data_IF_230567870775
#
_entry.id   IF_230567870775
#
_cell.length_a   1.000
_cell.length_b   1.000
_cell.length_c   1.000
_cell.angle_alpha   90.00
_cell.angle_beta   90.00
_cell.angle_gamma   90.00
#
_symmetry.space_group_name_H-M   'P 1'
#
loop_
_entity.id
_entity.type
_entity.pdbx_description
1 polymer ?
#
# COMPACT_ATOMS: atom_id res chain seq x y z
N UNK A 1 19.86 14.50 10.62
CA UNK A 1 18.81 15.66 10.45
C UNK A 1 18.72 16.56 9.45
N UNK A 2 18.38 16.72 8.43
CA UNK A 2 18.41 16.87 7.26
C UNK A 2 17.46 17.79 7.46
N UNK A 3 16.84 19.45 6.94
CA UNK A 3 16.22 20.20 7.46
C UNK A 3 14.83 20.59 6.79
N UNK A 4 13.55 20.37 7.53
CA UNK A 4 12.61 20.59 7.05
C UNK A 4 12.66 22.03 6.37
N UNK A 5 14.02 22.74 6.27
CA UNK A 5 14.16 23.82 5.47
C UNK A 5 14.06 24.05 4.42
N UNK A 6 13.97 22.70 3.26
CA UNK A 6 14.28 22.57 2.14
C UNK A 6 12.35 22.48 1.28
N UNK A 7 11.45 23.04 1.96
CA UNK A 7 10.35 23.35 1.57
C UNK A 7 9.88 24.56 1.75
N UNK A 8 9.16 25.17 0.62
CA UNK A 8 9.33 26.76 1.25
C UNK A 8 7.68 26.63 1.08
N UNK A 9 6.96 25.66 1.03
CA UNK A 9 5.31 25.39 0.87
C UNK A 9 4.73 24.31 1.75
N UNK A 10 3.63 24.46 1.95
CA UNK A 10 2.87 23.23 2.59
C UNK A 10 1.54 23.18 2.13
N UNK A 11 0.78 22.63 2.89
CA UNK A 11 -0.63 21.76 2.42
C UNK A 11 -1.49 23.42 1.57
N UNK A 12 -2.18 22.86 0.20
CA UNK A 12 -2.67 24.09 -0.27
C UNK A 12 -4.02 24.48 0.39
N UNK A 13 -4.33 23.51 1.05
CA UNK A 13 -5.97 23.57 2.15
C UNK A 13 -5.37 22.35 2.85
N UNK A 14 -5.82 22.65 4.25
CA UNK A 14 -5.90 22.28 5.63
C UNK A 14 -6.43 20.45 5.51
N UNK A 15 -5.70 19.34 5.43
CA UNK A 15 -5.70 18.44 5.13
C UNK A 15 -6.52 17.74 6.57
N UNK A 16 -6.56 18.33 7.81
CA UNK A 16 -7.44 17.80 8.81
C UNK A 16 -9.17 18.27 8.96
N UNK A 17 -9.15 19.60 8.21
CA UNK A 17 -10.31 19.95 7.48
C UNK A 17 -10.95 19.18 7.33
N UNK A 18 -10.62 18.23 6.03
CA UNK A 18 -10.81 17.20 5.61
C UNK A 18 -11.23 15.61 6.65
N UNK A 19 -9.90 15.46 6.82
CA UNK A 19 -9.96 14.80 8.46
C UNK A 19 -11.06 14.41 8.92
N UNK A 20 -11.68 15.61 9.29
CA UNK A 20 -13.12 16.00 10.48
C UNK A 20 -13.99 16.12 9.62
N UNK A 21 -14.33 16.26 8.42
CA UNK A 21 -15.43 16.32 8.03
C UNK A 21 -16.06 15.08 6.74
N UNK A 22 -15.17 14.30 6.57
CA UNK A 22 -15.03 13.18 5.31
C UNK A 22 -15.73 11.99 6.17
N UNK A 23 -17.13 11.54 5.61
CA UNK A 23 -17.74 10.30 5.93
C UNK A 23 -17.44 9.36 5.29
N UNK A 24 -16.42 9.17 4.17
CA UNK A 24 -16.92 8.00 3.51
C UNK A 24 -15.78 6.89 3.99
N UNK A 25 -15.63 6.18 3.69
CA UNK A 25 -14.81 4.69 3.91
C UNK A 25 -12.99 5.47 4.55
N UNK A 26 -13.14 5.99 3.63
CA UNK A 26 -11.48 6.59 3.42
C UNK A 26 -11.37 7.48 4.32
N UNK A 27 -12.24 8.26 4.89
CA UNK A 27 -12.21 9.45 6.22
C UNK A 27 -12.30 8.74 7.24
N UNK A 28 -13.19 7.56 7.39
CA UNK A 28 -13.10 6.27 8.79
C UNK A 28 -11.87 5.96 8.36
N UNK A 29 -11.01 5.27 8.05
CA UNK A 29 -9.28 4.58 7.69
C UNK A 29 -8.52 5.62 7.87
N UNK A 30 -8.41 6.64 7.72
CA UNK A 30 -7.63 7.61 8.35
C UNK A 30 -7.39 8.10 9.48
N UNK A 31 -8.91 8.14 9.69
CA UNK A 31 -8.87 8.50 11.52
C UNK A 31 -8.39 7.59 12.55
N UNK A 32 -9.03 5.93 12.00
CA UNK A 32 -8.83 4.93 12.74
C UNK A 32 -7.79 4.18 12.86
N UNK A 33 -7.22 4.11 11.37
CA UNK A 33 -6.16 3.06 11.26
C UNK A 33 -4.64 3.71 11.18
N UNK A 34 -4.49 5.41 11.21
CA UNK A 34 -3.67 6.28 10.51
C UNK A 34 -3.11 7.01 11.91
N UNK A 35 -4.42 8.00 11.81
CA UNK A 35 -3.88 9.17 13.18
C UNK A 35 -4.57 8.47 14.49
N UNK A 36 -5.09 7.42 14.58
CA UNK A 36 -5.73 7.22 15.84
C UNK A 36 -6.55 8.28 16.98
N UNK A 37 -7.57 8.58 15.60
CA UNK A 37 -8.39 9.38 16.30
C UNK A 37 -10.00 9.04 15.64
N UNK A 38 -10.56 7.73 16.14
CA UNK A 38 -11.93 7.35 15.68
C UNK A 38 -12.58 8.16 16.04
N UNK A 39 -14.00 8.29 14.76
CA UNK A 39 -15.08 8.48 15.22
C UNK A 39 -15.71 7.62 15.73
N UNK A 40 -17.33 8.11 16.57
CA UNK A 40 -18.24 7.03 16.97
C UNK A 40 -18.59 6.31 15.97
N UNK A 41 -18.44 6.73 14.53
CA UNK A 41 -19.68 6.05 13.51
C UNK A 41 -18.67 5.69 12.39
N UNK A 42 -16.96 5.64 12.89
CA UNK A 42 -16.10 5.09 11.61
C UNK A 42 -16.03 3.33 12.26
N UNK A 43 -16.20 2.70 13.30
CA UNK A 43 -15.96 1.47 13.28
C UNK A 43 -17.26 0.72 12.90
N UNK A 44 -19.13 1.42 12.31
CA UNK A 44 -19.50 0.92 11.97
C UNK A 44 -19.34 0.83 10.24
N UNK A 45 -18.61 2.10 10.23
CA UNK A 45 -18.39 2.32 8.07
C UNK A 45 -17.23 1.05 7.58
N UNK A 46 -16.13 0.82 8.44
CA UNK A 46 -15.10 0.06 8.50
C UNK A 46 -15.53 -1.29 8.21
N UNK A 47 -16.65 -1.53 9.75
CA UNK A 47 -17.34 -3.23 9.91
C UNK A 47 -18.21 -3.25 8.39
N UNK A 48 -18.99 -2.34 7.59
CA UNK A 48 -19.93 -2.28 7.19
C UNK A 48 -19.22 -2.93 5.35
N UNK A 49 -18.08 -2.52 5.29
CA UNK A 49 -16.84 -2.77 4.11
C UNK A 49 -16.75 -4.44 4.30
N UNK A 50 -15.71 -4.90 5.80
CA UNK A 50 -15.95 -6.19 5.76
C UNK A 50 -16.71 -7.06 5.64
N UNK A 51 -17.75 -6.76 6.19
CA UNK A 51 -19.15 -7.50 6.34
C UNK A 51 -19.57 -7.72 4.39
N UNK A 52 -19.77 -6.47 3.77
CA UNK A 52 -20.27 -6.51 2.52
C UNK A 52 -18.61 -7.32 1.66
N UNK A 53 -17.30 -7.45 1.46
CA UNK A 53 -16.62 -8.12 1.24
C UNK A 53 -17.26 -9.60 1.63
N UNK A 54 -17.07 -10.01 3.03
CA UNK A 54 -17.03 -11.30 3.05
C UNK A 54 -18.06 -11.96 2.31
N UNK A 55 -19.63 -11.12 2.13
CA UNK A 55 -20.78 -10.91 1.98
C UNK A 55 -21.06 -11.78 0.74
N UNK A 56 -19.87 -11.26 -0.30
CA UNK A 56 -19.55 -11.21 -1.54
C UNK A 56 -19.26 -12.53 -1.91
N UNK A 57 -18.84 -13.38 -0.79
CA UNK A 57 -18.19 -14.94 -1.24
C UNK A 57 -18.39 -15.65 -1.70
N UNK A 58 -17.56 -16.33 -3.15
CA UNK A 58 -18.39 -17.60 -3.86
C UNK A 58 -18.61 -18.73 -3.05
N UNK A 59 -19.63 -19.74 -3.95
CA UNK A 59 -19.42 -20.88 -3.14
C UNK A 59 -18.22 -21.83 -2.75
N UNK A 60 -17.20 -21.27 -4.11
CA UNK A 60 -15.87 -22.27 -3.58
C UNK A 60 -14.94 -21.22 -2.77
N UNK A 61 -14.88 -19.97 -2.49
CA UNK A 61 -14.42 -19.28 -1.11
C UNK A 61 -13.91 -18.19 -1.90
N UNK A 62 -13.57 -18.19 -3.43
CA UNK A 62 -13.16 -16.96 -3.66
C UNK A 62 -13.93 -15.79 -3.14
N UNK A 63 -12.97 -14.68 -3.15
CA UNK A 63 -13.97 -13.16 -2.29
C UNK A 63 -14.50 -12.56 -4.32
N UNK A 64 -14.22 -13.14 -5.61
CA UNK A 64 -14.32 -12.21 -6.68
C UNK A 64 -14.33 -13.29 -7.72
N UNK A 65 -15.32 -13.02 -8.86
CA UNK A 65 -15.57 -13.79 -9.92
C UNK A 65 -14.87 -13.50 -11.25
N UNK A 66 -14.23 -12.55 -11.14
CA UNK A 66 -13.46 -12.38 -12.23
C UNK A 66 -12.71 -13.63 -12.93
N UNK A 67 -13.13 -13.91 -14.81
CA UNK A 67 -12.94 -15.01 -15.54
C UNK A 67 -11.49 -14.91 -15.16
N UNK A 68 -10.80 -14.50 -15.88
CA UNK A 68 -9.19 -14.37 -16.16
C UNK A 68 -8.50 -14.21 -14.58
N UNK A 69 -8.83 -13.96 -14.17
CA UNK A 69 -8.02 -12.94 -12.42
C UNK A 69 -8.58 -13.32 -10.83
N UNK A 70 -9.74 -14.50 -10.92
CA UNK A 70 -10.57 -14.18 -9.96
C UNK A 70 -9.21 -14.72 -8.36
N UNK A 71 -8.28 -15.06 -8.21
CA UNK A 71 -7.60 -15.23 -7.48
C UNK A 71 -6.63 -14.17 -7.38
N UNK A 72 -5.98 -13.52 -7.93
CA UNK A 72 -5.38 -12.29 -7.90
C UNK A 72 -6.00 -11.22 -7.12
N UNK A 73 -7.71 -11.00 -7.72
CA UNK A 73 -8.26 -10.29 -6.95
C UNK A 73 -9.18 -10.69 -5.56
N UNK A 74 -9.14 -11.73 -4.79
CA UNK A 74 -9.18 -12.81 -3.80
C UNK A 74 -8.00 -12.26 -2.88
N UNK A 75 -6.64 -12.11 -3.45
CA UNK A 75 -6.05 -11.78 -3.05
C UNK A 75 -5.80 -10.41 -2.69
N UNK A 76 -6.23 -9.51 -3.53
CA UNK A 76 -6.24 -8.15 -3.14
C UNK A 76 -7.21 -8.15 -2.30
N UNK A 77 -9.04 -9.04 -2.27
CA UNK A 77 -10.20 -8.36 -1.59
C UNK A 77 -9.19 -9.35 0.01
N UNK A 78 -8.04 -10.16 0.57
CA UNK A 78 -7.94 -10.35 1.19
C UNK A 78 -6.92 -9.46 2.02
N UNK A 79 -6.15 -8.73 1.49
CA UNK A 79 -5.04 -8.02 1.59
C UNK A 79 -6.05 -6.54 2.28
N UNK A 80 -7.22 -6.30 1.32
CA UNK A 80 -7.94 -4.99 2.12
C UNK A 80 -8.96 -5.64 3.04
N UNK A 81 -9.14 -6.49 3.49
CA UNK A 81 -9.82 -7.31 4.83
C UNK A 81 -8.53 -7.12 5.58
N UNK A 82 -7.54 -7.34 5.68
CA UNK A 82 -6.27 -7.53 6.29
C UNK A 82 -6.17 -5.48 6.62
N UNK A 83 -5.89 -4.84 6.11
CA UNK A 83 -5.70 -3.33 6.42
C UNK A 83 -7.26 -2.87 7.08
N UNK A 84 -8.45 -3.16 6.64
CA UNK A 84 -9.84 -3.11 7.45
C UNK A 84 -9.73 -3.73 9.07
N UNK A 85 -8.73 -4.40 9.19
CA UNK A 85 -8.44 -5.26 10.74
C UNK A 85 -9.54 -6.17 10.56
N UNK A 86 -9.77 -7.02 9.85
CA UNK A 86 -10.15 -8.22 9.71
C UNK A 86 -9.68 -9.10 10.23
N UNK A 87 -10.33 -10.08 11.24
CA UNK A 87 -9.69 -10.69 11.92
C UNK A 87 -9.15 -12.28 10.97
N UNK A 88 -7.60 -12.52 10.96
CA UNK A 88 -7.54 -13.79 10.16
C UNK A 88 -8.14 -14.92 10.06
N UNK A 89 -8.71 -15.51 11.34
CA UNK A 89 -9.33 -16.83 11.76
C UNK A 89 -10.46 -16.76 11.48
N UNK A 90 -10.94 -15.52 10.86
CA UNK A 90 -12.79 -15.74 10.87
C UNK A 90 -12.83 -16.68 9.58
N UNK A 91 -14.21 -17.65 9.46
CA UNK A 91 -14.35 -18.40 8.73
C UNK A 91 -14.40 -18.17 6.99
N UNK A 92 -14.62 -17.23 6.48
CA UNK A 92 -14.26 -16.63 5.30
C UNK A 92 -13.12 -16.34 5.06
N UNK A 93 -12.41 -15.91 5.75
CA UNK A 93 -10.88 -15.60 5.64
C UNK A 93 -10.21 -16.80 5.40
N UNK A 94 -10.59 -17.69 6.03
CA UNK A 94 -10.21 -18.84 6.29
C UNK A 94 -10.49 -19.85 4.94
N UNK A 95 -11.42 -19.93 4.53
CA UNK A 95 -11.90 -20.47 3.38
C UNK A 95 -10.86 -19.60 2.06
N UNK A 96 -11.23 -18.24 2.25
CA UNK A 96 -10.56 -17.77 0.83
C UNK A 96 -9.40 -18.03 0.90
N UNK A 97 -8.48 -17.87 2.10
CA UNK A 97 -6.71 -18.42 2.17
C UNK A 97 -6.57 -19.75 1.92
N UNK A 98 -7.66 -20.71 1.86
CA UNK A 98 -7.44 -21.85 1.42
C UNK A 98 -7.34 -22.14 -0.41
N UNK A 99 -8.09 -21.18 -0.77
CA UNK A 99 -8.29 -21.03 -2.15
C UNK A 99 -6.98 -20.26 -2.96
N UNK A 100 -6.10 -19.36 -2.42
CA UNK A 100 -5.03 -19.01 -2.94
C UNK A 100 -3.80 -19.89 -2.63
N UNK A 101 -4.10 -20.66 -1.70
CA UNK A 101 -3.70 -21.95 -1.16
C UNK A 101 -2.87 -23.15 -2.11
N UNK A 102 -4.63 -23.47 -2.16
CA UNK A 102 -5.04 -24.70 -3.05
C UNK A 102 -4.62 -24.54 -4.68
N UNK A 103 -4.05 -23.90 -5.10
CA UNK A 103 -3.68 -23.57 -6.52
C UNK A 103 -3.83 -25.38 -7.24
N UNK A 104 -4.25 -26.23 -7.78
CA UNK A 104 -4.34 -27.51 -8.09
C UNK A 104 -2.91 -27.24 -9.31
N UNK A 105 -3.10 -25.80 -10.03
CA UNK A 105 -1.77 -25.89 -10.50
C UNK A 105 -1.17 -24.88 -10.57
N UNK A 106 0.00 -24.73 -9.51
CA UNK A 106 0.71 -23.73 -9.89
C UNK A 106 1.04 -23.39 -11.53
N UNK A 107 0.50 -21.93 -11.78
CA UNK A 107 1.01 -21.45 -12.88
C UNK A 107 2.76 -22.32 -13.00
N UNK A 108 3.09 -23.13 -13.84
CA UNK A 108 4.72 -23.63 -13.83
C UNK A 108 5.62 -22.57 -13.77
N UNK A 109 5.66 -21.26 -13.94
CA UNK A 109 6.37 -20.39 -12.90
C UNK A 109 6.00 -20.47 -11.41
N UNK A 110 4.96 -19.84 -11.00
CA UNK A 110 4.93 -19.31 -9.55
C UNK A 110 3.84 -19.79 -8.68
N UNK A 111 4.06 -20.70 -7.62
CA UNK A 111 3.42 -21.10 -6.87
C UNK A 111 2.80 -20.51 -6.07
N UNK A 112 2.63 -19.38 -5.44
CA UNK A 112 1.98 -18.07 -4.97
C UNK A 112 2.00 -16.79 -5.88
N UNK A 113 1.61 -15.92 -6.18
CA UNK A 113 1.62 -14.74 -7.33
C UNK A 113 1.79 -13.91 -6.05
N UNK A 114 2.53 -12.74 -6.35
CA UNK A 114 3.22 -11.67 -5.77
C UNK A 114 1.66 -11.07 -4.49
N UNK A 115 0.69 -10.94 -4.90
CA UNK A 115 -0.29 -10.71 -4.18
C UNK A 115 -1.25 -11.51 -2.88
N UNK A 116 -0.76 -12.66 -3.40
CA UNK A 116 -1.52 -13.87 -2.31
C UNK A 116 -0.02 -13.87 -0.93
N UNK A 117 0.95 -13.38 -1.28
CA UNK A 117 2.50 -13.97 -0.82
C UNK A 117 1.76 -12.86 -0.05
N UNK A 118 2.17 -11.24 -0.16
CA UNK A 118 1.34 -10.00 0.49
C UNK A 118 0.08 -10.05 1.40
N UNK A 119 -0.56 -10.68 0.60
CA UNK A 119 -2.20 -11.39 1.62
C UNK A 119 -1.77 -12.00 3.08
N UNK A 120 -0.94 -13.06 2.64
CA UNK A 120 -0.68 -13.86 3.65
C UNK A 120 0.13 -13.20 4.96
N UNK A 121 1.02 -12.37 3.98
CA UNK A 121 1.76 -11.37 5.23
C UNK A 121 1.29 -10.59 5.99
N UNK A 122 0.27 -9.59 5.91
CA UNK A 122 -0.42 -9.01 5.83
C UNK A 122 -1.54 -9.14 6.84
N UNK A 123 -2.31 -10.57 6.68
CA UNK A 123 -2.95 -11.10 7.76
C UNK A 123 -2.59 -11.98 9.19
N UNK A 124 -0.87 -11.89 8.84
CA UNK A 124 0.07 -12.10 9.74
C UNK A 124 0.57 -13.98 9.65
N UNK A 125 0.28 -14.50 8.83
CA UNK A 125 -0.41 -15.68 8.26
C UNK A 125 1.42 -16.35 8.14
N UNK A 126 2.18 -15.42 7.67
CA UNK A 126 3.85 -15.82 6.96
C UNK A 126 4.32 -16.60 8.00
N UNK A 127 3.68 -16.11 9.58
CA UNK A 127 4.54 -16.72 10.60
C UNK A 127 4.17 -18.08 11.24
N UNK A 128 3.01 -18.56 10.98
CA UNK A 128 2.44 -19.96 11.31
C UNK A 128 3.28 -21.47 10.37
N UNK A 129 3.64 -21.98 11.09
CA UNK A 129 3.95 -23.36 10.45
C UNK A 129 2.98 -23.62 9.58
N UNK A 130 2.05 -23.68 9.33
CA UNK A 130 1.16 -24.42 8.39
C UNK A 130 1.58 -23.13 6.89
N UNK A 131 1.87 -22.12 6.93
CA UNK A 131 1.87 -21.36 5.99
C UNK A 131 3.44 -20.92 6.19
N UNK A 132 4.54 -20.48 6.83
CA UNK A 132 6.00 -20.09 6.44
C UNK A 132 6.33 -20.67 5.63
N UNK A 133 6.95 -22.00 5.09
CA UNK A 133 7.44 -21.94 3.73
C UNK A 133 6.89 -21.92 2.65
N UNK A 134 5.79 -21.87 2.22
CA UNK A 134 5.20 -21.36 1.54
C UNK A 134 4.99 -20.18 0.99
N UNK A 135 5.36 -18.93 1.78
CA UNK A 135 4.96 -17.25 1.98
C UNK A 135 6.84 -17.53 1.66
N UNK A 136 7.56 -18.18 2.11
CA UNK A 136 8.79 -18.14 2.13
C UNK A 136 9.49 -18.18 0.86
N UNK A 137 9.14 -19.38 0.10
CA UNK A 137 9.33 -20.06 -1.00
C UNK A 137 9.13 -18.88 -2.19
N UNK A 138 7.68 -18.18 -2.26
CA UNK A 138 7.05 -17.16 -2.76
C UNK A 138 7.68 -16.00 -2.33
N UNK A 139 8.49 -15.35 -1.56
CA UNK A 139 9.31 -14.26 -0.99
C UNK A 139 10.71 -14.48 -1.84
N UNK A 140 11.30 -15.69 -2.14
CA UNK A 140 12.40 -16.24 -2.54
C UNK A 140 12.07 -16.36 -4.41
N UNK A 141 11.26 -16.63 -4.55
CA UNK A 141 11.14 -16.33 -6.08
C UNK A 141 11.14 -15.20 -6.83
N UNK A 142 9.85 -14.34 -5.77
CA UNK A 142 10.19 -12.59 -5.89
C UNK A 142 11.55 -12.26 -6.27
N UNK A 143 12.88 -12.55 -5.22
CA UNK A 143 14.06 -12.08 -5.21
C UNK A 143 14.82 -12.69 -7.10
N UNK A 144 14.49 -13.97 -6.80
CA UNK A 144 15.39 -14.23 -7.95
C UNK A 144 14.67 -13.87 -9.40
N UNK A 145 13.35 -13.60 -9.36
CA UNK A 145 13.40 -12.90 -10.51
C UNK A 145 13.75 -11.39 -10.63
N UNK A 146 13.88 -10.63 -9.62
CA UNK A 146 14.54 -9.45 -9.56
C UNK A 146 14.60 -8.77 -10.83
N UNK A 147 15.33 -9.07 -11.95
CA UNK A 147 15.05 -8.30 -13.64
C UNK A 147 14.25 -8.08 -14.78
N UNK A 148 13.37 -9.63 -13.64
CA UNK A 148 12.06 -9.01 -14.63
C UNK A 148 10.88 -8.22 -14.32
N UNK A 149 10.65 -7.85 -13.15
CA UNK A 149 9.69 -7.38 -12.63
C UNK A 149 10.08 -6.39 -12.25
N UNK A 150 11.37 -5.48 -12.56
CA UNK A 150 12.71 -4.29 -12.16
C UNK A 150 13.18 -3.21 -13.20
N UNK A 151 12.82 -4.21 -14.30
CA UNK A 151 12.57 -3.33 -16.01
C UNK A 151 11.98 -2.65 -15.69
N UNK A 152 12.69 -0.96 -16.25
CA UNK A 152 11.76 0.13 -16.22
C UNK A 152 11.00 0.46 -17.57
N UNK A 153 11.45 -0.04 -18.38
CA UNK A 153 10.78 -0.23 -19.91
C UNK A 153 10.22 -1.26 -20.10
N UNK A 154 10.10 -2.51 -19.58
CA UNK A 154 9.07 -3.63 -19.64
C UNK A 154 7.78 -3.34 -18.45
N UNK A 155 6.66 -3.99 -18.66
CA UNK A 155 5.54 -4.73 -18.08
C UNK A 155 5.09 -3.33 -17.68
N UNK A 156 3.63 -3.27 -16.62
CA UNK A 156 3.07 -2.64 -16.14
C UNK A 156 3.80 -1.32 -14.90
N UNK A 157 3.05 -0.50 -14.99
CA UNK A 157 4.05 1.08 -13.87
C UNK A 157 4.21 0.56 -13.00
N UNK A 158 3.25 -0.50 -12.49
CA UNK A 158 2.91 -1.16 -10.62
C UNK A 158 3.91 -1.60 -10.31
N UNK A 159 4.41 -2.99 -11.23
CA UNK A 159 4.46 -4.04 -11.12
C UNK A 159 6.00 -4.04 -10.09
N UNK A 160 6.81 -3.50 -10.15
CA UNK A 160 8.10 -2.82 -9.24
C UNK A 160 7.71 -2.65 -7.85
N UNK A 161 6.49 -2.19 -7.64
CA UNK A 161 6.19 -1.21 -6.22
C UNK A 161 5.10 -2.46 -5.79
N UNK A 162 4.81 -2.79 -6.28
CA UNK A 162 4.02 -4.16 -5.75
C UNK A 162 4.74 -5.18 -5.44
N UNK A 163 6.24 -5.85 -6.07
CA UNK A 163 6.94 -6.45 -5.35
C UNK A 163 8.12 -6.11 -4.08
N UNK A 164 8.22 -4.68 -4.31
CA UNK A 164 8.81 -3.89 -2.74
C UNK A 164 7.99 -4.26 -1.82
N UNK A 165 6.83 -3.55 -1.90
CA UNK A 165 5.49 -3.67 -1.07
C UNK A 165 5.58 -5.16 -0.63
N UNK A 166 5.55 -6.17 -1.60
CA UNK A 166 5.26 -7.64 -1.03
C UNK A 166 6.63 -7.86 -0.13
N UNK A 167 7.77 -7.99 -0.47
CA UNK A 167 8.36 -7.69 -0.21
C UNK A 167 9.41 -7.14 1.24
N UNK A 168 8.61 -6.05 1.68
CA UNK A 168 8.66 -5.20 2.39
C UNK A 168 7.81 -6.11 3.78
N UNK A 169 6.39 -6.41 3.20
CA UNK A 169 6.11 -7.21 4.41
C UNK A 169 6.00 -8.93 4.58
N UNK A 170 6.87 -9.41 3.74
CA UNK A 170 7.46 -10.39 4.13
C UNK A 170 8.75 -10.62 4.62
N UNK A 171 9.79 -9.34 5.37
CA UNK A 171 10.78 -8.98 5.38
C UNK A 171 11.26 -9.80 6.50
N UNK A 172 10.03 -10.32 7.73
CA UNK A 172 10.18 -11.16 8.87
C UNK A 172 10.41 -12.18 8.63
N UNK A 173 9.89 -13.25 7.40
CA UNK A 173 10.28 -14.17 6.56
C UNK A 173 11.35 -14.78 5.51
N UNK A 174 11.85 -13.86 5.13
CA UNK A 174 12.79 -13.55 4.14
C UNK A 174 13.36 -12.45 4.53
N UNK A 175 15.04 -12.70 3.85
CA UNK A 175 16.04 -11.79 3.74
C UNK A 175 15.51 -10.70 2.44
N UNK A 176 14.43 -9.65 2.48
CA UNK A 176 14.03 -9.01 1.57
C UNK A 176 14.27 -7.85 1.86
N UNK A 177 14.62 -7.40 3.23
CA UNK A 177 14.69 -5.67 2.93
C UNK A 177 16.07 -4.90 2.07
N UNK A 178 17.50 -5.68 1.97
CA UNK A 178 18.22 -5.59 1.12
C UNK A 178 17.92 -4.85 0.47
N UNK A 179 17.24 -5.47 -0.93
CA UNK A 179 16.43 -5.30 -2.04
C UNK A 179 15.60 -4.05 -2.13
N UNK A 180 14.70 -4.19 -1.04
CA UNK A 180 13.76 -3.29 -0.99
C UNK A 180 14.82 -1.71 -1.21
N UNK A 181 15.76 -1.66 0.26
CA UNK A 181 16.69 -0.27 0.45
C UNK A 181 17.23 -0.02 -0.86
N UNK A 182 17.57 -1.09 -1.66
CA UNK A 182 18.27 -0.61 -2.86
C UNK A 182 17.29 -0.47 -4.18
N UNK A 183 16.35 -0.50 -3.89
CA UNK A 183 15.56 0.14 -5.03
C UNK A 183 14.61 1.20 -4.39
N UNK A 184 14.84 1.75 -3.46
CA UNK A 184 13.89 2.92 -2.63
C UNK A 184 15.75 4.04 -3.27
N UNK A 185 16.96 3.46 -2.43
CA UNK A 185 17.42 4.56 -2.88
C UNK A 185 17.82 4.67 -4.27
N UNK A 186 17.79 3.74 -5.41
CA UNK A 186 17.56 4.45 -6.73
C UNK A 186 16.19 4.96 -7.12
N UNK A 187 15.15 5.12 -7.05
CA UNK A 187 14.21 5.87 -7.32
C UNK A 187 14.58 7.11 -6.30
N UNK A 188 15.16 7.51 -5.63
CA UNK A 188 15.73 8.64 -5.15
C UNK A 188 16.58 9.40 -5.71
N UNK A 189 17.29 8.48 -6.72
CA UNK A 189 18.40 8.96 -7.48
C UNK A 189 17.63 9.53 -9.43
N UNK A 190 16.99 8.87 -9.48
CA UNK A 190 16.50 8.78 -10.87
C UNK A 190 14.82 8.95 -10.85
N UNK A 191 14.09 9.50 -9.70
CA UNK A 191 12.91 10.43 -10.03
C UNK A 191 13.42 11.56 -10.34
N UNK A 192 12.44 11.87 -11.56
CA UNK A 192 12.42 13.23 -12.27
C UNK A 192 11.95 14.35 -11.63
N UNK A 193 11.97 15.65 -11.66
CA UNK A 193 11.03 16.73 -11.04
C UNK A 193 9.61 16.71 -11.26
N UNK A 194 8.68 15.66 -11.95
CA UNK A 194 7.45 15.67 -11.97
C UNK A 194 7.24 14.42 -11.12
N UNK A 195 8.11 13.71 -10.31
CA UNK A 195 7.77 12.68 -9.26
C UNK A 195 8.02 11.31 -10.00
N UNK A 196 8.10 11.42 -11.27
CA UNK A 196 8.17 9.94 -11.63
C UNK A 196 9.84 9.14 -12.41
N UNK A 197 9.16 8.18 -11.93
CA UNK A 197 10.53 6.99 -12.53
C UNK A 197 10.63 7.04 -13.72
N UNK A 198 10.88 7.54 -14.59
CA UNK A 198 10.86 6.92 -16.03
C UNK A 198 9.17 7.95 -16.87
N UNK A 199 8.36 6.28 -17.54
CA UNK A 199 6.61 6.74 -17.70
C UNK A 199 6.02 6.33 -16.50
N UNK A 200 7.01 5.57 -15.12
CA UNK A 200 5.91 5.11 -14.38
C UNK A 200 5.17 6.16 -13.42
N UNK A 201 3.67 5.72 -13.10
CA UNK A 201 2.93 6.76 -12.39
C UNK A 201 3.24 7.47 -10.77
N UNK A 202 3.55 8.59 -10.30
CA UNK A 202 4.18 9.19 -9.21
C UNK A 202 3.33 8.45 -8.18
N UNK A 203 2.35 8.51 -8.25
CA UNK A 203 1.43 7.33 -6.97
C UNK A 203 1.63 6.28 -6.48
N UNK A 204 2.18 5.41 -7.37
CA UNK A 204 3.05 4.27 -7.39
C UNK A 204 3.84 4.48 -6.02
N UNK A 205 4.63 5.32 -6.32
CA UNK A 205 5.81 5.76 -5.42
C UNK A 205 5.16 6.43 -4.58
N UNK A 206 4.79 7.06 -3.97
CA UNK A 206 3.64 7.64 -2.94
C UNK A 206 3.54 6.31 -2.22
N UNK A 207 2.38 5.78 -2.90
CA UNK A 207 1.98 4.69 -2.06
C UNK A 207 3.44 3.36 -1.27
N UNK A 208 3.83 3.10 -2.34
CA UNK A 208 5.19 2.44 -1.60
C UNK A 208 5.57 3.04 -0.56
N UNK A 209 5.70 4.59 -0.47
CA UNK A 209 6.36 4.72 0.81
C UNK A 209 5.63 5.05 1.88
N UNK A 210 3.94 4.75 1.56
CA UNK A 210 3.10 4.70 2.58
C UNK A 210 3.25 3.55 3.57
N UNK A 211 3.71 2.12 2.60
CA UNK A 211 3.70 1.02 2.99
C UNK A 211 5.07 0.53 3.54
N UNK A 212 6.25 1.30 3.27
CA UNK A 212 7.55 0.96 4.25
C UNK A 212 7.62 1.79 4.65
N UNK A 213 8.38 1.44 6.01
CA UNK A 213 8.45 2.72 6.89
C UNK A 213 10.00 2.39 7.28
N UNK A 214 10.93 3.34 6.18
CA UNK A 214 12.29 3.26 6.34
C UNK A 214 13.18 4.46 6.26
N UNK A 215 14.25 4.87 6.76
CA UNK A 215 15.01 6.25 5.96
C UNK A 215 14.94 6.73 5.05
N UNK A 216 15.24 5.61 3.96
CA UNK A 216 15.33 5.39 2.29
C UNK A 216 14.30 5.53 1.88
N UNK A 217 12.93 5.14 2.54
CA UNK A 217 11.43 5.24 2.09
C UNK A 217 10.69 7.17 2.00
N UNK A 218 11.59 7.67 3.46
CA UNK A 218 11.09 8.71 3.63
C UNK A 218 12.07 10.03 2.63
N UNK A 219 13.16 9.53 1.85
CA UNK A 219 13.68 10.62 0.80
C UNK A 219 13.11 10.47 -0.03
N UNK A 220 12.39 9.13 -0.40
CA UNK A 220 11.57 9.24 -1.57
C UNK A 220 10.56 9.94 -1.43
N UNK A 221 9.78 9.98 -0.36
CA UNK A 221 8.35 10.60 0.01
C UNK A 221 8.94 12.10 -0.27
N UNK A 222 10.28 12.82 -0.08
CA UNK A 222 10.83 13.60 0.24
C UNK A 222 10.95 14.77 -1.33
N UNK A 223 11.02 13.81 -2.06
CA UNK A 223 11.20 14.25 -3.34
C UNK A 223 10.08 14.25 -4.17
N UNK A 224 8.68 13.44 -3.47
CA UNK A 224 7.24 13.29 -3.87
C UNK A 224 6.28 14.35 -3.27
N UNK A 225 6.63 15.20 -2.23
CA UNK A 225 6.18 15.97 -2.00
C UNK A 225 5.22 16.92 -2.57
N UNK A 226 6.08 17.83 -3.55
CA UNK A 226 5.68 18.50 -4.71
C UNK A 226 4.44 17.87 -5.31
N UNK A 227 4.80 16.58 -5.68
CA UNK A 227 3.30 15.67 -6.40
C UNK A 227 2.14 15.68 -5.24
N UNK A 228 2.68 15.29 -3.88
CA UNK A 228 1.61 15.65 -3.17
C UNK A 228 0.91 17.14 -3.00
N UNK A 229 1.15 17.80 -3.01
CA UNK A 229 1.09 19.14 -2.29
C UNK A 229 0.18 19.96 -4.19
N UNK A 230 1.12 19.63 -5.18
CA UNK A 230 -0.57 19.11 -6.29
C UNK A 230 -1.61 18.58 -6.80
N UNK A 231 -1.64 17.58 -6.12
CA UNK A 231 -2.77 16.70 -5.95
C UNK A 231 -3.36 16.78 -4.96
N UNK A 232 -3.52 18.09 -4.34
CA UNK A 232 -4.43 17.96 -3.14
C UNK A 232 -5.62 18.60 -3.65
N UNK A 233 -6.80 18.00 -3.33
CA UNK A 233 -7.85 18.71 -3.92
C UNK A 233 -8.55 19.67 -2.79
N UNK A 234 -9.64 20.18 -3.08
CA UNK A 234 -10.20 21.57 -2.63
C UNK A 234 -10.70 21.63 -1.11
N UNK A 235 -11.48 20.19 -0.94
CA UNK A 235 -11.77 19.81 0.21
C UNK A 235 -10.73 19.69 1.33
N UNK A 236 -9.23 19.48 1.08
CA UNK A 236 -8.64 19.14 1.62
C UNK A 236 -7.73 17.95 1.54
N UNK A 237 -8.41 16.82 1.14
CA UNK A 237 -7.95 15.34 0.86
C UNK A 237 -7.52 15.41 -0.83
N UNK A 238 -7.16 13.80 -1.45
CA UNK A 238 -6.36 13.49 -2.57
C UNK A 238 -7.25 12.63 -3.30
N UNK A 239 -8.71 12.81 -2.94
CA UNK A 239 -9.76 11.79 -3.69
C UNK A 239 -9.05 10.05 -3.16
N UNK A 240 -9.46 9.32 -4.13
CA UNK A 240 -8.95 7.79 -3.86
C UNK A 240 -7.63 7.65 -2.92
N UNK A 241 -6.38 8.46 -3.32
CA UNK A 241 -5.29 8.52 -3.08
C UNK A 241 -4.88 8.68 -1.03
N UNK A 242 -6.07 9.64 -0.54
CA UNK A 242 -6.18 10.62 0.86
C UNK A 242 -5.64 9.32 1.95
N UNK A 243 -5.58 8.18 1.85
CA UNK A 243 -5.29 6.96 2.65
C UNK A 243 -3.69 6.71 3.00
N UNK A 244 -3.41 6.76 1.43
CA UNK A 244 -1.67 6.33 1.19
C UNK A 244 -1.10 7.34 1.87
N UNK A 245 -1.69 8.95 1.05
CA UNK A 245 -0.87 10.00 1.62
C UNK A 245 -0.87 10.64 2.93
N UNK A 246 -1.98 10.19 3.76
CA UNK A 246 -2.04 10.47 4.88
C UNK A 246 -1.20 9.35 6.01
N UNK A 247 -0.43 8.03 5.39
CA UNK A 247 -0.17 6.94 5.69
C UNK A 247 1.35 7.09 5.73
N UNK A 248 1.51 7.69 4.72
CA UNK A 248 2.85 7.83 4.12
C UNK A 248 3.65 9.28 5.14
N UNK A 249 2.91 10.17 4.92
CA UNK A 249 3.01 11.54 6.16
C UNK A 249 3.14 11.11 7.24
N UNK A 250 2.37 10.25 8.14
CA UNK A 250 2.39 10.08 9.58
C UNK A 250 3.43 9.06 9.44
N UNK A 251 3.18 8.06 9.03
CA UNK A 251 4.64 6.96 8.84
C UNK A 251 6.40 7.84 8.60
N UNK A 252 6.51 8.69 7.75
CA UNK A 252 7.56 9.04 8.41
C UNK A 252 7.82 10.95 8.56
N UNK A 253 6.86 11.26 9.73
CA UNK A 253 6.69 12.20 10.84
C UNK A 253 6.35 13.79 9.73
N UNK A 254 6.00 14.01 8.83
CA UNK A 254 5.88 14.57 7.33
C UNK A 254 4.75 15.74 7.57
N UNK A 255 3.43 15.44 7.95
CA UNK A 255 2.03 15.53 8.09
C UNK A 255 2.30 16.96 8.68
N UNK A 256 2.39 17.14 10.39
CA UNK A 256 2.67 18.55 11.00
C UNK A 256 3.89 19.18 10.86
N UNK A 257 5.14 18.81 10.20
CA UNK A 257 5.95 19.44 9.82
C UNK A 257 4.93 20.61 8.42
N UNK A 258 4.81 20.11 7.43
CA UNK A 258 3.87 20.36 6.16
C UNK A 258 3.10 21.37 6.70
N UNK A 259 2.01 21.40 7.52
CA UNK A 259 0.93 22.19 8.12
C UNK A 259 1.49 23.55 8.55
N UNK A 260 2.83 23.75 8.66
CA UNK A 260 3.59 24.66 9.81
C UNK A 260 3.99 25.49 8.56
N UNK A 261 3.71 25.31 6.86
CA UNK A 261 5.02 25.79 6.27
C UNK A 261 3.49 26.33 5.68
N UNK A 262 4.14 27.52 4.76
CA UNK A 262 2.82 28.41 4.04
C UNK A 262 2.44 28.14 3.06
N UNK A 263 1.39 27.60 2.91
CA UNK A 263 0.08 27.51 2.01
C UNK A 263 0.39 27.38 0.44
N UNK A 264 0.53 26.19 -0.21
CA UNK A 264 1.19 26.35 -1.74
C UNK A 264 -0.23 27.17 -2.44
N UNK A 265 0.85 28.58 -2.99
CA UNK A 265 -0.20 29.48 -4.19
C UNK A 265 -1.13 28.44 -5.10
N UNK A 266 -2.51 29.21 -4.92
CA UNK A 266 -3.14 28.37 -6.30
C UNK A 266 -3.06 28.50 -7.45
N UNK A 267 -2.03 29.59 -8.36
CA UNK A 267 -1.44 29.32 -9.38
C UNK A 267 -0.10 28.21 -9.64
N UNK A 268 0.15 27.11 -8.60
CA UNK A 268 1.36 26.80 -8.68
C UNK A 268 0.97 25.33 -9.40
N UNK A 269 1.59 25.17 -10.33
CA UNK A 269 1.24 23.33 -11.31
C UNK A 269 2.46 22.97 -11.30
#
# INVERSE_FOLDING_TARGET
TESMSEFKYGFRYDPMTWVERDRSLQGAMVRSLILDQPRDDDGDALGREVEKILGGQLPDGRLDDHPAHGLQFTAGKLSRLAELGCPSDRPEVVKAVAVILGKEKANEADPLGIYDVRALCQLGLAGRADHATVVRDGLQRCLEREKEWGDMWEGCPWTPIEHLITLWHGRSSAETEPVVLRWLKRFVQEVNAAGCWSYKDPWGLVRLTSEVASPAARDLLLKEIPVILRGQQADGGWGDRSVSVFRALKTHGLLEPLGKQRPLPPDWQ
#
